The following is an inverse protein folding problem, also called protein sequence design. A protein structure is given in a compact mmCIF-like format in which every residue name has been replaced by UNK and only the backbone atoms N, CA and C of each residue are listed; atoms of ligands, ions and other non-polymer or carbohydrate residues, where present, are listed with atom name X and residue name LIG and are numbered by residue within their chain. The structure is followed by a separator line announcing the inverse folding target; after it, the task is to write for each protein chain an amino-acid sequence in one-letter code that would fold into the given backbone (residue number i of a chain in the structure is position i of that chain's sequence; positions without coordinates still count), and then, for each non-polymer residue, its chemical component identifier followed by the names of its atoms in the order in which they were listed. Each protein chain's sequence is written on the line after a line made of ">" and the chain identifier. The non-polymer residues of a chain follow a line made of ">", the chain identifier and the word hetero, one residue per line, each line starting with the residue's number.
data_IF_237938894626
#
_entry.id   IF_237938894626
#
_cell.length_a   1.000
_cell.length_b   1.000
_cell.length_c   1.000
_cell.angle_alpha   90.00
_cell.angle_beta   90.00
_cell.angle_gamma   90.00
#
_symmetry.space_group_name_H-M   'P 1'
#
loop_
_entity.id
_entity.type
_entity.pdbx_description
1 polymer ?
#
# COMPACT_ATOMS: atom_id res chain seq x y z
N UNK A 1 34.53 5.12 6.63
CA UNK A 1 33.42 5.02 5.67
C UNK A 1 32.96 6.47 4.89
N UNK A 2 33.23 6.38 3.78
CA UNK A 2 33.22 7.67 2.69
C UNK A 2 32.34 8.89 3.61
N UNK A 3 32.82 10.26 4.18
CA UNK A 3 31.63 11.17 5.08
C UNK A 3 30.90 11.57 4.24
N UNK A 4 29.61 11.03 3.45
CA UNK A 4 28.91 11.91 3.08
C UNK A 4 28.10 13.11 3.79
N UNK A 5 28.11 13.98 3.45
CA UNK A 5 27.85 15.86 4.05
C UNK A 5 26.36 15.42 4.55
N UNK A 6 25.65 15.14 3.26
CA UNK A 6 23.98 15.07 3.01
C UNK A 6 23.62 13.80 3.78
N UNK A 7 24.00 12.52 4.49
CA UNK A 7 23.57 11.60 4.76
C UNK A 7 23.18 12.04 6.71
N UNK A 8 22.01 11.89 6.70
CA UNK A 8 21.45 12.13 8.32
C UNK A 8 21.78 10.93 8.86
N UNK A 9 22.33 10.47 10.23
CA UNK A 9 22.28 9.58 11.06
C UNK A 9 20.84 9.17 11.69
N UNK A 10 20.85 7.66 11.29
CA UNK A 10 19.72 7.21 11.38
C UNK A 10 19.46 5.89 12.57
N UNK A 11 18.81 6.26 13.78
CA UNK A 11 18.69 5.09 14.52
C UNK A 11 17.65 4.83 15.02
N UNK A 12 16.87 3.41 15.39
CA UNK A 12 17.81 2.11 15.17
C UNK A 12 18.58 2.67 13.48
N UNK A 13 19.84 1.83 13.24
CA UNK A 13 20.71 1.54 12.02
C UNK A 13 20.53 0.62 10.74
N UNK A 14 19.51 -0.28 11.25
CA UNK A 14 19.42 -1.40 10.42
C UNK A 14 17.49 -1.74 10.03
N UNK A 15 17.46 -1.93 11.64
CA UNK A 15 15.78 -2.41 11.58
C UNK A 15 15.11 -1.85 12.68
N UNK A 16 13.68 -1.91 12.09
CA UNK A 16 12.61 -1.01 13.10
C UNK A 16 11.82 -2.43 13.62
N UNK A 17 11.61 -2.43 14.68
CA UNK A 17 10.90 -3.41 15.53
C UNK A 17 9.44 -2.81 16.08
N UNK A 18 8.77 -3.71 15.41
CA UNK A 18 7.53 -3.70 15.97
C UNK A 18 6.75 -4.93 17.59
N UNK A 19 6.95 -4.07 18.44
CA UNK A 19 6.28 -5.40 19.19
C UNK A 19 4.87 -5.37 19.31
N UNK A 20 4.15 -6.93 19.26
CA UNK A 20 2.65 -6.25 19.09
C UNK A 20 2.47 -7.16 20.52
N UNK A 21 1.31 -6.61 21.04
CA UNK A 21 0.69 -6.72 22.24
C UNK A 21 -0.81 -7.57 21.80
N UNK A 22 -0.88 -8.77 22.69
CA UNK A 22 -2.17 -9.19 22.74
C UNK A 22 -3.09 -8.51 23.42
N UNK A 23 -4.05 -7.47 22.84
CA UNK A 23 -5.33 -7.40 24.27
C UNK A 23 -5.68 -8.10 24.87
N UNK A 24 -5.56 -7.83 26.83
CA UNK A 24 -6.55 -8.80 27.86
C UNK A 24 -7.78 -8.16 27.72
N UNK A 25 -9.03 -9.47 27.25
CA UNK A 25 -10.30 -8.30 27.12
C UNK A 25 -10.62 -9.04 28.85
N UNK A 26 -10.07 -8.63 29.96
CA UNK A 26 -10.59 -9.58 31.35
C UNK A 26 -9.91 -9.28 31.70
N UNK A 27 -9.78 -7.57 32.64
CA UNK A 27 -10.15 -6.95 33.39
C UNK A 27 -10.83 -5.40 33.59
N UNK A 28 -11.46 -5.58 34.62
CA UNK A 28 -12.59 -4.50 34.65
C UNK A 28 -12.29 -2.96 34.84
N UNK A 29 -11.20 -3.01 34.40
CA UNK A 29 -10.69 -1.25 34.98
C UNK A 29 -10.07 -0.86 33.46
N UNK A 30 -11.34 -0.06 32.84
CA UNK A 30 -11.00 0.46 31.26
C UNK A 30 -10.00 1.64 31.31
N UNK A 31 -8.67 0.93 31.02
CA UNK A 31 -8.09 1.64 30.46
C UNK A 31 -7.97 1.57 28.76
N UNK A 32 -8.64 2.61 28.13
CA UNK A 32 -9.21 2.97 26.64
C UNK A 32 -7.65 2.81 26.56
N UNK A 33 -7.32 2.27 25.67
CA UNK A 33 -6.52 2.05 24.36
C UNK A 33 -5.55 0.67 24.39
N UNK A 34 -6.41 0.01 23.17
CA UNK A 34 -5.59 -1.25 22.65
C UNK A 34 -4.42 -0.62 21.93
N UNK A 35 -2.91 -0.67 22.39
CA UNK A 35 -1.47 -0.43 22.28
C UNK A 35 -1.50 -0.64 21.13
N UNK A 36 -1.84 0.47 19.87
CA UNK A 36 -1.31 0.26 18.74
C UNK A 36 0.14 0.13 18.76
N UNK A 37 0.82 -1.06 18.24
CA UNK A 37 2.13 -1.06 18.09
C UNK A 37 3.09 -0.21 17.35
N UNK A 38 3.72 0.57 18.15
CA UNK A 38 4.39 1.78 17.49
C UNK A 38 6.37 1.61 17.84
N UNK A 39 6.56 2.31 16.67
CA UNK A 39 8.37 2.42 16.56
C UNK A 39 8.56 3.69 16.51
N UNK A 40 9.69 4.57 16.77
CA UNK A 40 10.54 5.45 16.88
C UNK A 40 11.76 5.23 16.18
N UNK A 41 11.54 6.08 15.46
CA UNK A 41 12.97 6.03 14.89
C UNK A 41 13.25 7.79 14.68
N UNK A 42 14.59 7.97 14.73
CA UNK A 42 15.55 9.40 15.50
C UNK A 42 16.42 9.37 13.71
N UNK A 43 15.56 10.85 13.20
CA UNK A 43 16.83 10.77 12.67
C UNK A 43 17.72 12.38 13.23
N UNK A 44 19.21 12.15 13.24
CA UNK A 44 20.38 12.97 13.67
C UNK A 44 20.85 13.74 11.96
N UNK A 45 20.72 14.84 12.71
CA UNK A 45 22.17 15.53 11.62
C UNK A 45 22.94 15.72 11.95
N UNK A 46 24.03 15.52 11.54
CA UNK A 46 25.56 15.31 11.90
C UNK A 46 26.42 16.55 12.56
N UNK A 47 25.66 17.55 11.95
CA UNK A 47 26.64 18.87 12.26
C UNK A 47 27.74 19.30 11.50
N UNK A 48 28.19 18.44 10.48
CA UNK A 48 29.21 18.66 9.93
C UNK A 48 29.40 19.62 8.37
N UNK A 49 27.85 20.24 8.26
CA UNK A 49 26.99 21.03 7.43
C UNK A 49 26.73 22.05 8.38
N UNK A 50 26.29 23.33 7.37
CA UNK A 50 25.52 24.51 8.27
C UNK A 50 24.25 24.44 7.36
N UNK A 51 24.33 23.25 6.31
CA UNK A 51 23.23 23.61 5.68
C UNK A 51 22.06 22.68 6.17
N UNK A 52 20.69 22.60 5.99
CA UNK A 52 19.59 22.28 6.73
C UNK A 52 19.55 21.54 5.83
N UNK A 53 19.30 19.87 6.21
CA UNK A 53 18.55 18.66 5.47
C UNK A 53 16.96 18.25 5.72
N UNK A 54 16.36 18.02 4.51
CA UNK A 54 15.01 17.51 3.90
C UNK A 54 15.40 15.77 4.45
N UNK A 55 14.42 15.85 5.18
CA UNK A 55 14.30 14.10 4.78
C UNK A 55 12.25 13.63 4.71
N UNK A 56 12.43 12.23 3.49
CA UNK A 56 11.51 11.74 3.19
C UNK A 56 11.42 10.38 3.83
N UNK A 57 10.26 10.23 4.25
CA UNK A 57 10.11 8.52 4.64
C UNK A 57 8.87 8.16 3.51
N UNK A 58 9.48 6.77 3.01
CA UNK A 58 8.70 5.96 1.95
C UNK A 58 8.63 4.67 2.62
N UNK A 59 7.85 3.63 2.35
CA UNK A 59 7.40 2.11 3.11
C UNK A 59 7.24 1.17 1.75
N UNK A 60 7.33 0.07 1.62
CA UNK A 60 6.65 -0.98 0.79
C UNK A 60 5.51 -0.89 0.79
N UNK A 61 5.19 -0.69 2.52
CA UNK A 61 3.67 -0.89 2.78
C UNK A 61 2.32 -0.08 3.33
N UNK A 62 2.61 1.02 2.43
CA UNK A 62 1.85 2.58 2.77
C UNK A 62 -0.03 2.16 3.36
N UNK A 63 -0.18 1.28 3.40
CA UNK A 63 -1.72 0.88 3.87
C UNK A 63 -1.29 0.04 5.52
N UNK A 64 -0.20 -0.57 5.68
CA UNK A 64 -0.34 -1.13 7.34
C UNK A 64 0.89 -0.75 8.17
N UNK A 65 1.32 0.96 7.48
CA UNK A 65 2.16 1.64 8.37
C UNK A 65 1.87 2.91 8.16
N UNK A 66 1.27 3.70 9.71
CA UNK A 66 1.18 5.58 9.43
C UNK A 66 2.49 5.99 10.06
N UNK A 67 3.00 6.95 8.77
CA UNK A 67 4.40 7.49 9.56
C UNK A 67 3.97 9.17 9.98
N UNK A 68 4.27 9.56 10.84
CA UNK A 68 4.40 10.81 11.43
C UNK A 68 5.54 11.19 12.00
N UNK A 69 6.15 12.31 11.84
CA UNK A 69 5.80 12.95 10.41
C UNK A 69 6.59 12.58 9.11
N UNK A 70 5.86 11.99 7.91
CA UNK A 70 6.46 11.89 6.65
C UNK A 70 7.50 12.32 6.12
N UNK A 71 7.62 13.01 6.27
CA UNK A 71 8.79 13.94 5.20
C UNK A 71 8.54 15.26 6.45
N UNK A 72 9.78 16.34 6.48
CA UNK A 72 10.16 17.12 7.05
C UNK A 72 11.95 17.47 7.04
N UNK A 73 12.19 18.68 7.54
CA UNK A 73 13.44 19.56 7.61
C UNK A 73 14.25 19.15 9.05
N UNK A 74 15.35 18.99 9.06
CA UNK A 74 16.39 18.76 10.42
C UNK A 74 17.27 20.05 10.09
N UNK A 75 17.26 20.58 11.17
CA UNK A 75 18.78 21.38 11.17
C UNK A 75 20.16 20.86 12.00
N UNK A 76 20.89 21.97 11.61
CA UNK A 76 22.05 21.16 11.83
C UNK A 76 22.32 20.96 12.91
N UNK A 77 22.46 19.51 13.58
CA UNK A 77 22.89 19.19 14.63
C UNK A 77 21.79 18.91 15.76
N UNK A 78 20.83 19.18 15.04
CA UNK A 78 19.22 18.79 15.87
C UNK A 78 19.04 17.16 15.30
N UNK A 79 18.25 16.44 16.12
CA UNK A 79 17.57 15.16 15.72
C UNK A 79 16.01 15.34 15.85
N UNK A 80 15.45 14.73 15.00
CA UNK A 80 13.80 15.04 14.39
C UNK A 80 13.38 13.35 14.76
N UNK A 81 12.40 13.25 15.42
CA UNK A 81 11.86 11.86 15.51
C UNK A 81 10.53 11.83 15.22
N UNK A 82 10.68 10.66 14.30
CA UNK A 82 9.51 9.47 12.98
C UNK A 82 8.96 8.75 14.24
N UNK A 83 7.72 8.95 14.40
CA UNK A 83 6.86 7.80 15.00
C UNK A 83 6.17 7.26 13.74
N UNK A 84 6.43 5.48 13.83
CA UNK A 84 5.88 4.69 13.14
C UNK A 84 5.20 3.87 13.91
N UNK A 85 3.85 3.73 13.37
CA UNK A 85 2.39 3.10 13.73
C UNK A 85 1.85 1.91 12.64
N UNK A 86 1.73 0.70 13.47
CA UNK A 86 1.04 -0.40 13.12
C UNK A 86 -0.60 -0.27 12.54
N UNK A 87 -1.02 -0.19 11.63
CA UNK A 87 -2.22 -0.82 11.28
C UNK A 87 -2.87 -1.99 12.45
N UNK A 88 -4.11 -1.33 13.06
CA UNK A 88 -4.76 -2.17 13.86
C UNK A 88 -4.86 -3.66 12.77
N UNK A 89 -5.67 -3.24 12.01
CA UNK A 89 -6.20 -4.53 11.13
C UNK A 89 -4.84 -5.51 10.67
N UNK A 90 -3.97 -4.75 10.52
CA UNK A 90 -2.67 -5.54 10.32
C UNK A 90 -2.12 -6.22 11.33
N UNK A 91 -2.05 -5.63 12.50
CA UNK A 91 -1.78 -6.26 13.76
C UNK A 91 -2.48 -7.65 14.20
N UNK A 92 -3.84 -7.41 13.48
CA UNK A 92 -4.70 -8.90 14.06
C UNK A 92 -4.41 -9.40 12.89
N UNK A 93 -4.27 -9.30 12.37
CA UNK A 93 -3.36 -10.62 10.62
C UNK A 93 -2.20 -11.03 11.23
N UNK A 94 -1.28 -10.19 11.49
CA UNK A 94 0.22 -10.44 12.26
C UNK A 94 0.05 -11.35 13.62
N UNK A 95 -1.01 -11.12 14.05
CA UNK A 95 -1.53 -12.02 15.37
C UNK A 95 -1.72 -13.37 15.50
N UNK A 96 -2.50 -13.24 14.72
CA UNK A 96 -3.43 -14.71 13.87
C UNK A 96 -2.44 -15.62 13.15
N UNK A 97 -1.83 -14.88 12.28
CA UNK A 97 -0.30 -15.71 11.94
C UNK A 97 0.37 -16.28 12.77
N UNK A 98 0.98 -15.48 13.55
CA UNK A 98 1.54 -15.85 14.88
C UNK A 98 1.14 -16.96 16.03
N UNK A 99 -0.35 -17.00 15.89
CA UNK A 99 -0.80 -18.00 16.52
C UNK A 99 -0.72 -19.40 16.00
N UNK A 100 -0.58 -19.33 14.89
CA UNK A 100 -0.59 -20.17 13.67
C UNK A 100 0.64 -21.24 13.47
N UNK A 101 1.56 -20.09 13.14
CA UNK A 101 3.17 -20.77 12.95
C UNK A 101 3.91 -20.40 13.75
N UNK A 102 3.73 -19.58 14.32
CA UNK A 102 4.79 -19.15 15.77
C UNK A 102 5.66 -17.69 14.78
N UNK A 103 6.79 -17.40 15.49
CA UNK A 103 7.56 -16.66 14.99
C UNK A 103 7.43 -15.80 14.13
N UNK A 104 7.91 -17.91 13.15
CA UNK A 104 8.46 -17.91 11.97
C UNK A 104 7.75 -16.99 10.88
N UNK A 105 6.16 -17.41 10.81
CA UNK A 105 5.22 -16.24 10.00
C UNK A 105 5.55 -14.55 10.13
N UNK A 106 6.12 -14.06 11.10
CA UNK A 106 6.48 -13.20 11.21
C UNK A 106 7.48 -12.57 10.74
N UNK A 107 8.26 -13.66 10.62
CA UNK A 107 10.14 -13.22 9.48
C UNK A 107 9.91 -13.13 8.01
N UNK A 108 8.24 -13.75 7.75
CA UNK A 108 8.09 -13.73 6.53
C UNK A 108 7.52 -12.21 5.65
N UNK A 109 7.29 -11.23 7.03
CA UNK A 109 6.75 -9.73 6.68
C UNK A 109 8.31 -8.89 6.03
N UNK A 110 8.54 -8.94 4.70
CA UNK A 110 9.69 -8.64 3.84
C UNK A 110 9.81 -6.93 3.88
N UNK A 111 8.84 -6.35 4.61
CA UNK A 111 8.85 -4.93 5.00
C UNK A 111 9.39 -4.42 5.04
N UNK A 112 10.15 -3.23 4.49
CA UNK A 112 10.86 -2.15 4.42
C UNK A 112 10.77 -0.62 4.08
N UNK A 113 11.06 0.13 5.02
CA UNK A 113 11.40 1.40 5.16
C UNK A 113 12.36 2.05 4.07
N UNK A 114 12.29 3.41 3.83
CA UNK A 114 13.26 3.98 2.48
C UNK A 114 13.52 5.42 3.28
N UNK A 115 14.57 5.22 4.16
CA UNK A 115 14.59 7.34 4.25
C UNK A 115 15.46 7.82 3.58
N UNK A 116 14.89 8.84 2.59
CA UNK A 116 15.82 9.57 1.85
C UNK A 116 16.10 11.36 2.21
N UNK A 117 17.59 11.41 2.20
CA UNK A 117 17.83 12.57 2.49
C UNK A 117 17.92 13.96 1.91
N UNK A 118 18.36 14.79 1.56
CA UNK A 118 18.77 16.08 0.61
C UNK A 118 19.22 17.10 1.28
N UNK A 119 20.08 18.08 0.73
CA UNK A 119 19.94 19.60 1.14
C UNK A 119 19.43 20.29 0.82
N UNK A 120 19.12 21.15 1.61
CA UNK A 120 17.87 22.00 1.21
C UNK A 120 18.16 23.67 1.62
N UNK A 121 17.91 24.85 0.94
CA UNK A 121 18.17 25.71 0.82
C UNK A 121 17.35 26.43 2.44
N UNK A 122 18.78 27.22 3.17
CA UNK A 122 18.43 27.87 4.15
C UNK A 122 16.99 28.67 4.25
N UNK A 123 16.48 29.69 3.13
CA UNK A 123 15.63 30.53 2.95
C UNK A 123 14.53 29.43 3.21
N UNK A 124 14.27 28.65 2.72
CA UNK A 124 13.01 27.42 2.82
C UNK A 124 13.15 26.48 4.00
N UNK A 125 13.95 26.18 4.79
CA UNK A 125 14.16 25.57 5.47
C UNK A 125 14.25 26.34 7.14
N UNK A 126 13.92 27.84 7.14
CA UNK A 126 14.28 29.04 8.04
C UNK A 126 12.81 29.22 8.43
N UNK A 127 11.82 29.39 6.70
CA UNK A 127 10.26 30.00 6.90
C UNK A 127 9.61 28.39 7.47
N UNK A 128 10.27 26.71 7.38
CA UNK A 128 9.82 25.70 7.49
C UNK A 128 9.83 25.32 9.10
N UNK A 129 10.92 25.93 9.73
CA UNK A 129 11.30 25.29 11.31
C UNK A 129 10.29 26.34 11.74
N UNK A 130 9.91 28.27 11.25
CA UNK A 130 9.19 29.17 12.16
C UNK A 130 7.26 28.59 11.45
N UNK A 131 6.84 28.11 10.70
CA UNK A 131 5.65 27.93 10.67
C UNK A 131 6.09 26.69 11.08
N UNK A 132 6.52 25.50 11.48
CA UNK A 132 6.64 24.34 12.57
C UNK A 132 6.20 24.58 13.82
N UNK A 133 6.40 25.73 14.69
CA UNK A 133 6.74 26.19 15.37
C UNK A 133 5.66 26.55 15.89
N UNK A 134 4.81 27.64 14.98
CA UNK A 134 3.83 28.44 15.16
C UNK A 134 2.31 27.59 15.18
N UNK A 135 2.49 26.17 14.06
CA UNK A 135 1.48 25.36 14.38
C UNK A 135 0.79 24.24 15.26
N UNK A 136 1.70 24.83 16.30
CA UNK A 136 1.46 23.70 18.09
C UNK A 136 0.12 24.33 18.73
N UNK A 137 -0.71 25.30 17.62
CA UNK A 137 -1.41 26.22 18.58
C UNK A 137 -3.33 25.72 17.57
N UNK A 138 -4.18 25.08 18.02
CA UNK A 138 -5.09 24.03 17.76
C UNK A 138 -6.11 24.65 16.69
N UNK A 139 -6.05 25.44 15.50
CA UNK A 139 -6.91 25.37 14.79
C UNK A 139 -6.67 26.07 13.50
N UNK A 140 -5.64 26.75 13.69
CA UNK A 140 -5.04 27.09 12.18
C UNK A 140 -4.00 26.64 11.91
N UNK A 141 -3.02 25.85 12.83
CA UNK A 141 -2.38 24.53 12.08
C UNK A 141 -2.64 23.76 11.23
N UNK A 142 -3.58 23.38 11.16
CA UNK A 142 -4.01 22.14 10.00
C UNK A 142 -3.64 22.91 8.69
N UNK A 143 -3.98 23.86 8.52
CA UNK A 143 -3.94 24.49 7.26
C UNK A 143 -2.70 25.24 7.01
N UNK A 144 -1.85 25.57 7.67
CA UNK A 144 -0.50 25.60 7.56
C UNK A 144 0.12 24.41 7.63
N UNK A 145 0.09 23.18 8.22
CA UNK A 145 0.59 22.32 7.71
C UNK A 145 0.47 21.53 6.59
N UNK A 146 -0.93 21.72 5.89
CA UNK A 146 -0.84 21.37 4.23
C UNK A 146 -0.28 22.12 3.20
N UNK A 147 0.05 23.85 3.92
CA UNK A 147 0.60 24.43 2.74
C UNK A 147 2.08 23.66 3.18
N UNK A 148 2.76 23.44 3.90
CA UNK A 148 3.91 23.24 4.32
C UNK A 148 4.93 21.87 3.90
N UNK A 149 3.70 20.97 3.62
CA UNK A 149 3.48 19.65 3.05
C UNK A 149 3.72 19.43 1.73
N UNK A 150 2.67 20.64 1.10
CA UNK A 150 2.98 21.19 -0.63
C UNK A 150 4.05 21.78 -0.99
N UNK A 151 4.63 22.67 -0.14
CA UNK A 151 5.71 23.32 -0.35
C UNK A 151 7.00 22.17 -0.34
N UNK A 152 7.16 21.48 0.67
CA UNK A 152 8.07 20.38 0.77
C UNK A 152 7.90 19.41 -0.14
N UNK A 153 6.74 18.73 -1.09
CA UNK A 153 6.38 18.58 -2.14
C UNK A 153 7.29 19.01 -3.38
N UNK A 154 6.76 20.14 -3.68
CA UNK A 154 7.17 20.75 -4.46
C UNK A 154 9.09 20.62 -4.77
N UNK A 155 9.56 21.13 -3.02
CA UNK A 155 11.04 20.69 -3.25
C UNK A 155 11.43 19.31 -3.76
N UNK A 156 10.78 18.44 -2.95
CA UNK A 156 11.41 16.86 -3.38
C UNK A 156 11.17 16.32 -4.93
N UNK A 157 10.00 17.05 -5.63
CA UNK A 157 10.02 17.03 -7.13
C UNK A 157 10.99 17.86 -7.80
N UNK A 158 11.61 19.25 -7.25
CA UNK A 158 12.27 19.68 -8.16
C UNK A 158 14.36 18.96 -7.92
N UNK A 159 14.08 18.34 -6.26
CA UNK A 159 15.47 17.35 -6.33
C UNK A 159 15.51 16.21 -6.57
N UNK A 160 14.22 15.68 -6.88
CA UNK A 160 14.30 14.38 -8.27
C UNK A 160 14.76 14.40 -9.40
N UNK A 161 14.32 15.65 -9.96
CA UNK A 161 14.43 16.31 -11.02
C UNK A 161 16.33 16.87 -11.38
N UNK A 162 16.47 17.35 -10.38
CA UNK A 162 17.76 18.23 -10.49
C UNK A 162 19.06 17.50 -10.06
N UNK A 163 20.09 18.36 -9.96
CA UNK A 163 21.62 17.80 -9.36
C UNK A 163 22.10 17.47 -8.24
N UNK A 164 20.81 17.35 -7.57
CA UNK A 164 20.82 17.34 -5.86
C UNK A 164 21.74 15.83 -5.32
N UNK A 165 22.45 15.91 -4.68
CA UNK A 165 22.52 14.51 -3.81
C UNK A 165 21.86 13.83 -3.06
N UNK A 166 21.30 12.64 -3.53
CA UNK A 166 19.82 12.73 -2.28
C UNK A 166 20.46 10.98 -1.78
N UNK A 167 20.79 11.49 -0.61
CA UNK A 167 20.85 10.05 0.09
C UNK A 167 20.15 9.27 0.46
N UNK A 168 20.40 7.92 0.43
CA UNK A 168 19.15 6.73 0.90
C UNK A 168 19.27 5.59 1.69
N UNK A 169 18.82 5.76 2.41
CA UNK A 169 19.12 4.64 3.39
C UNK A 169 17.84 3.44 3.54
N UNK A 170 18.02 2.07 3.30
CA UNK A 170 16.93 1.28 3.64
C UNK A 170 17.05 0.50 5.22
N UNK A 171 15.45 0.29 5.96
CA UNK A 171 15.35 -0.44 6.53
C UNK A 171 14.49 -1.20 6.66
N UNK A 172 15.11 -2.47 7.37
CA UNK A 172 13.80 -3.46 7.36
C UNK A 172 13.10 -3.47 8.26
N UNK A 173 11.68 -4.05 8.83
CA UNK A 173 11.23 -4.39 9.41
C UNK A 173 11.00 -5.70 10.21
N UNK A 174 10.94 -5.41 11.51
CA UNK A 174 10.75 -6.70 12.19
C UNK A 174 9.55 -7.00 13.10
N UNK A 175 9.20 -7.84 13.67
CA UNK A 175 7.69 -7.73 14.60
C UNK A 175 7.68 -8.67 15.50
N UNK A 176 7.86 -8.62 16.72
CA UNK A 176 7.82 -9.48 17.74
C UNK A 176 6.84 -9.48 18.23
N UNK A 177 6.62 -10.51 19.40
CA UNK A 177 5.01 -10.30 20.16
C UNK A 177 5.57 -10.51 21.74
N UNK A 178 4.94 -9.78 22.47
CA UNK A 178 5.02 -9.79 23.68
C UNK A 178 4.55 -10.82 24.43
N UNK A 179 5.28 -11.74 25.17
CA UNK A 179 5.08 -12.54 26.00
C UNK A 179 3.54 -11.67 27.31
N UNK A 180 2.42 -11.72 27.52
CA UNK A 180 1.71 -10.84 28.44
C UNK A 180 1.78 -12.63 29.39
N UNK A 181 1.81 -11.79 30.19
CA UNK A 181 1.95 -12.72 31.79
C UNK A 181 0.64 -13.64 32.13
N UNK A 182 0.50 -14.56 31.14
CA UNK A 182 -0.50 -15.67 31.67
C UNK A 182 -0.69 -16.88 30.73
N UNK A 183 0.47 -17.20 30.52
CA UNK A 183 0.64 -18.85 30.35
C UNK A 183 2.04 -19.13 30.42
N UNK A 184 1.98 -19.79 32.36
CA UNK A 184 2.30 -20.69 32.68
C UNK A 184 3.26 -21.94 31.75
N UNK A 185 3.92 -21.71 30.85
CA UNK A 185 4.52 -23.15 30.48
C UNK A 185 5.86 -22.60 29.88
N UNK A 186 6.63 -23.06 31.35
CA UNK A 186 8.33 -23.02 31.20
C UNK A 186 8.51 -22.64 29.68
N UNK A 187 10.01 -21.69 30.11
CA UNK A 187 11.68 -21.79 29.59
C UNK A 187 11.07 -22.23 28.13
N UNK A 188 11.44 -20.65 27.51
CA UNK A 188 12.39 -20.22 26.12
C UNK A 188 13.24 -19.32 26.16
N UNK A 189 14.42 -19.26 26.08
CA UNK A 189 15.38 -18.31 26.21
C UNK A 189 15.50 -17.59 24.90
N UNK A 190 15.76 -16.52 25.04
CA UNK A 190 15.78 -15.47 23.51
C UNK A 190 17.32 -15.97 23.26
N UNK A 191 17.76 -16.08 22.04
CA UNK A 191 18.85 -15.82 21.30
C UNK A 191 19.50 -14.93 21.35
N UNK A 192 20.89 -14.85 22.33
CA UNK A 192 21.92 -14.56 22.57
C UNK A 192 23.12 -14.16 21.43
N UNK A 193 23.91 -13.54 20.78
CA UNK A 193 24.78 -13.36 20.20
C UNK A 193 25.82 -14.70 20.14
N UNK A 194 26.09 -15.16 19.02
CA UNK A 194 27.34 -16.01 18.93
C UNK A 194 28.16 -16.11 20.08
N UNK A 195 27.85 -16.59 21.39
CA UNK A 195 28.72 -17.53 21.69
C UNK A 195 28.71 -18.98 22.37
N UNK A 196 30.24 -19.51 22.47
CA UNK A 196 30.37 -20.73 21.95
C UNK A 196 29.63 -21.88 22.84
N UNK A 197 29.36 -22.76 21.84
CA UNK A 197 28.36 -23.93 22.61
C UNK A 197 28.99 -24.72 23.87
N UNK A 198 28.49 -24.72 24.94
CA UNK A 198 28.95 -25.47 25.84
C UNK A 198 28.38 -26.88 25.93
N UNK A 199 30.05 -27.78 25.65
CA UNK A 199 29.92 -29.18 25.47
C UNK A 199 29.02 -29.83 26.36
N UNK A 200 28.47 -31.00 25.75
CA UNK A 200 27.86 -31.71 25.84
C UNK A 200 27.71 -31.98 27.58
N UNK A 201 29.19 -32.14 28.16
CA UNK A 201 29.61 -33.18 29.52
C UNK A 201 29.20 -32.29 30.70
N UNK A 202 28.27 -31.42 30.74
CA UNK A 202 28.15 -31.17 32.57
C UNK A 202 26.59 -31.33 33.06
N UNK A 203 25.33 -31.85 32.02
CA UNK A 203 24.14 -31.51 31.81
C UNK A 203 23.60 -33.02 32.85
N UNK A 204 22.91 -32.62 33.61
CA UNK A 204 22.46 -33.66 34.90
C UNK A 204 21.48 -34.61 34.13
N UNK A 205 21.63 -36.01 34.17
CA UNK A 205 21.10 -36.91 33.55
C UNK A 205 19.36 -36.30 33.30
N UNK A 206 18.38 -35.87 34.31
CA UNK A 206 17.31 -35.83 33.96
C UNK A 206 17.09 -34.48 32.76
N UNK A 207 17.89 -33.72 33.30
CA UNK A 207 18.09 -32.26 31.87
C UNK A 207 17.80 -33.14 30.53
N UNK A 208 18.85 -33.82 30.18
CA UNK A 208 19.00 -34.22 29.24
C UNK A 208 17.88 -35.24 28.60
N UNK A 209 17.36 -36.03 29.69
CA UNK A 209 16.15 -36.61 29.03
C UNK A 209 14.73 -35.74 28.43
N UNK A 210 14.94 -34.65 29.48
CA UNK A 210 13.82 -33.35 28.86
C UNK A 210 14.02 -32.72 27.72
N UNK A 211 15.67 -32.46 27.68
CA UNK A 211 15.94 -31.92 26.08
C UNK A 211 15.90 -33.29 25.02
N UNK A 212 16.12 -34.41 25.02
CA UNK A 212 15.77 -35.24 24.23
C UNK A 212 14.36 -35.87 23.68
N UNK A 213 13.59 -35.33 24.79
CA UNK A 213 11.75 -35.80 24.80
C UNK A 213 11.46 -34.15 23.95
N UNK A 214 11.61 -32.58 24.35
CA UNK A 214 11.65 -31.63 23.68
C UNK A 214 11.88 -31.82 22.33
N UNK A 215 13.02 -32.50 22.21
CA UNK A 215 13.83 -32.16 20.66
C UNK A 215 13.03 -33.38 19.67
N UNK A 216 12.44 -34.41 20.14
CA UNK A 216 11.57 -35.44 19.72
C UNK A 216 10.35 -34.51 19.25
N UNK A 217 9.49 -33.80 20.04
CA UNK A 217 8.34 -33.12 19.99
C UNK A 217 8.72 -32.52 18.67
N UNK A 218 10.04 -31.92 18.61
CA UNK A 218 10.04 -30.09 17.34
C UNK A 218 10.57 -31.41 16.39
N UNK A 219 10.83 -32.69 16.00
CA UNK A 219 11.45 -33.57 15.01
C UNK A 219 9.77 -33.72 14.16
N UNK A 220 9.06 -34.57 15.63
CA UNK A 220 7.61 -34.74 15.14
C UNK A 220 6.43 -33.78 14.38
N UNK A 221 7.23 -32.14 15.08
CA UNK A 221 5.97 -30.79 14.49
C UNK A 221 6.77 -30.81 13.01
N UNK A 222 8.09 -30.70 12.87
CA UNK A 222 8.62 -30.49 11.47
C UNK A 222 8.34 -31.41 10.36
N UNK A 223 8.48 -32.83 11.04
CA UNK A 223 7.69 -34.08 10.35
C UNK A 223 6.42 -33.43 9.98
N UNK A 224 5.51 -32.94 10.82
CA UNK A 224 4.10 -33.02 10.50
C UNK A 224 3.93 -31.81 9.56
N UNK A 225 4.69 -30.54 9.66
CA UNK A 225 4.49 -29.31 9.04
C UNK A 225 5.14 -29.77 7.16
N UNK A 226 6.29 -30.79 7.33
CA UNK A 226 6.47 -31.12 5.41
C UNK A 226 5.81 -32.38 5.20
N UNK A 227 4.72 -33.03 5.42
CA UNK A 227 3.51 -33.76 5.15
C UNK A 227 2.17 -32.48 4.43
N UNK A 228 2.27 -31.76 5.75
CA UNK A 228 0.96 -30.97 5.46
C UNK A 228 1.64 -29.96 4.16
N UNK A 229 2.91 -29.84 3.81
CA UNK A 229 3.47 -28.91 2.68
C UNK A 229 3.38 -29.78 1.39
N UNK A 230 3.40 -30.88 1.77
CA UNK A 230 3.32 -32.37 0.19
C UNK A 230 2.16 -32.12 0.16
N UNK A 231 0.98 -32.02 1.47
CA UNK A 231 -0.52 -32.42 1.13
C UNK A 231 -1.23 -31.12 0.35
N UNK A 232 -0.63 -29.65 0.94
CA UNK A 232 -0.57 -28.74 -0.22
C UNK A 232 -0.59 -28.39 -1.28
N UNK A 233 0.95 -29.60 -1.76
CA UNK A 233 1.31 -28.83 -2.65
C UNK A 233 0.54 -30.00 -4.08
N UNK A 234 0.27 -30.89 -3.48
CA UNK A 234 -0.49 -32.13 -4.25
C UNK A 234 -1.87 -31.90 -4.69
N UNK A 235 -2.89 -31.25 -3.81
CA UNK A 235 -4.01 -30.12 -3.91
C UNK A 235 -3.87 -29.36 -4.54
N UNK A 236 -2.62 -28.41 -4.86
CA UNK A 236 -2.43 -27.83 -5.59
C UNK A 236 -2.09 -27.93 -7.26
N UNK A 237 -1.56 -29.38 -7.04
CA UNK A 237 -1.19 -29.76 -8.35
C UNK A 237 -2.47 -30.39 -9.25
N UNK A 238 -3.09 -30.85 -8.61
CA UNK A 238 -4.02 -31.20 -8.65
C UNK A 238 -5.42 -30.29 -9.67
N UNK A 239 -5.23 -29.42 -8.64
CA UNK A 239 -6.33 -27.73 -9.12
C UNK A 239 -5.47 -27.13 -9.96
N UNK A 240 -4.25 -27.53 -10.34
CA UNK A 240 -3.37 -26.99 -11.57
C UNK A 240 -4.15 -27.73 -12.86
N UNK A 241 -3.82 -29.03 -12.70
CA UNK A 241 -4.02 -30.15 -13.78
C UNK A 241 -5.86 -30.25 -14.03
N UNK A 242 -6.96 -29.89 -13.36
CA UNK A 242 -8.21 -29.57 -13.47
C UNK A 242 -8.30 -28.28 -14.52
N UNK A 243 -7.87 -27.24 -13.89
CA UNK A 243 -7.98 -26.17 -14.88
C UNK A 243 -7.53 -26.41 -15.76
N UNK A 244 -6.51 -27.14 -16.10
CA UNK A 244 -5.75 -27.08 -17.26
C UNK A 244 -6.54 -27.95 -18.85
N UNK A 245 -7.07 -28.98 -17.65
CA UNK A 245 -8.25 -29.77 -18.55
C UNK A 245 -9.35 -29.16 -18.90
N UNK A 246 -10.26 -28.25 -17.71
CA UNK A 246 -11.24 -27.59 -18.17
C UNK A 246 -10.81 -26.18 -19.20
N UNK A 247 -9.53 -26.08 -19.26
CA UNK A 247 -8.96 -24.86 -20.33
C UNK A 247 -9.05 -25.44 -21.71
N UNK A 248 -8.06 -27.06 -21.13
CA UNK A 248 -8.18 -27.29 -23.20
C UNK A 248 -9.60 -28.31 -23.67
N UNK A 249 -10.63 -28.42 -22.83
CA UNK A 249 -12.35 -28.59 -22.86
C UNK A 249 -12.46 -27.67 -23.44
N UNK A 250 -12.20 -26.48 -22.87
CA UNK A 250 -13.36 -25.15 -23.79
C UNK A 250 -12.78 -24.69 -24.99
N UNK A 251 -10.98 -25.04 -25.48
CA UNK A 251 -10.40 -24.53 -26.30
C UNK A 251 -10.69 -25.84 -27.64
N UNK A 252 -11.03 -27.31 -27.23
CA UNK A 252 -11.56 -27.69 -28.06
C UNK A 252 -12.80 -28.14 -28.37
N UNK A 253 -13.83 -27.16 -27.69
CA UNK A 253 -14.99 -26.86 -27.87
C UNK A 253 -15.20 -25.61 -28.69
N UNK A 254 -14.62 -24.45 -28.24
CA UNK A 254 -14.58 -23.64 -28.98
C UNK A 254 -14.29 -23.64 -30.65
N UNK A 255 -12.81 -24.53 -30.92
CA UNK A 255 -12.63 -25.03 -32.16
C UNK A 255 -13.22 -26.13 -33.05
N UNK A 256 -14.31 -26.59 -32.16
CA UNK A 256 -15.58 -27.60 -33.04
C UNK A 256 -16.32 -27.00 -33.49
N UNK A 257 -16.48 -25.55 -32.19
CA UNK A 257 -17.88 -24.81 -33.02
C UNK A 257 -17.65 -23.65 -34.40
N UNK A 258 -15.75 -23.43 -33.93
CA UNK A 258 -14.94 -23.02 -35.42
C UNK A 258 -15.46 -23.75 -36.53
N UNK A 259 -15.42 -25.06 -36.49
CA UNK A 259 -14.93 -26.17 -37.56
C UNK A 259 -16.89 -26.19 -38.22
N UNK A 260 -17.66 -26.05 -37.06
CA UNK A 260 -19.10 -26.33 -37.48
C UNK A 260 -19.68 -25.09 -38.23
N UNK A 261 -19.22 -23.82 -37.79
CA UNK A 261 -19.21 -23.02 -38.62
C UNK A 261 -19.06 -22.36 -39.76
N UNK A 262 -17.86 -23.46 -40.42
CA UNK A 262 -17.96 -24.05 -41.84
C UNK A 262 -18.05 -24.93 -42.98
N UNK A 263 -19.42 -25.32 -42.38
CA UNK A 263 -20.46 -26.29 -42.59
C UNK A 263 -21.47 -25.97 -43.29
N UNK A 264 -21.66 -24.52 -44.11
CA UNK A 264 -22.76 -24.02 -44.32
C UNK A 264 -23.02 -23.45 -44.71
N UNK A 265 -21.78 -23.44 -46.18
CA UNK A 265 -22.27 -23.09 -48.12
C UNK A 265 -21.34 -23.81 -48.93
N UNK A 266 -22.32 -24.90 -49.91
CA UNK A 266 -21.35 -25.15 -50.87
C UNK A 266 -22.14 -24.81 -52.17
N UNK A 267 -21.96 -23.28 -52.78
CA UNK A 267 -22.56 -23.06 -54.15
C UNK A 267 -21.60 -22.34 -54.96
N UNK A 268 -21.40 -23.12 -56.11
CA UNK A 268 -20.57 -22.16 -57.17
C UNK A 268 -19.69 -21.05 -56.80
N UNK A 269 -18.44 -20.74 -57.57
CA UNK A 269 -17.07 -20.18 -57.57
C UNK A 269 -17.14 -18.98 -58.13
N UNK A 270 -16.47 -17.98 -57.71
CA UNK A 270 -16.08 -16.35 -58.84
C UNK A 270 -14.41 -16.59 -57.82
N UNK A 271 -13.67 -15.96 -58.12
CA UNK A 271 -12.18 -15.92 -58.45
C UNK A 271 -11.60 -14.80 -56.92
N UNK A 272 -10.89 -15.46 -56.17
CA UNK A 272 -9.65 -14.61 -55.33
C UNK A 272 -10.07 -13.09 -55.41
N UNK A 273 -10.63 -12.57 -54.83
CA UNK A 273 -9.71 -11.33 -53.84
C UNK A 273 -9.33 -11.46 -52.64
N UNK A 274 -8.09 -11.09 -52.40
CA UNK A 274 -8.15 -11.15 -50.99
C UNK A 274 -7.83 -10.32 -49.92
N UNK A 275 -9.01 -10.66 -49.28
CA UNK A 275 -9.31 -9.81 -48.12
C UNK A 275 -8.76 -10.24 -46.93
N UNK A 276 -7.84 -9.16 -46.80
CA UNK A 276 -6.66 -9.22 -46.20
C UNK A 276 -7.56 -8.78 -44.64
N UNK A 277 -8.06 -9.43 -43.71
CA UNK A 277 -8.46 -9.44 -42.77
C UNK A 277 -8.12 -7.93 -42.43
N UNK A 278 -8.45 -7.34 -41.34
CA UNK A 278 -7.93 -5.89 -40.94
C UNK A 278 -7.34 -6.45 -39.25
N UNK A 279 -6.25 -6.74 -39.17
CA UNK A 279 -6.02 -7.06 -38.02
C UNK A 279 -6.05 -6.15 -36.78
N UNK A 280 -6.31 -6.56 -35.42
CA UNK A 280 -7.68 -5.58 -34.80
C UNK A 280 -6.37 -4.05 -34.49
N UNK A 281 -5.37 -4.53 -35.09
CA UNK A 281 -4.30 -3.11 -34.74
C UNK A 281 -4.59 -2.24 -35.88
N UNK A 282 -4.93 -2.39 -36.77
CA UNK A 282 -5.58 -1.57 -37.96
C UNK A 282 -6.39 -1.29 -37.44
N UNK A 283 -7.76 -1.61 -36.68
CA UNK A 283 -8.83 -0.91 -36.18
C UNK A 283 -8.52 0.10 -35.19
N UNK A 284 -7.44 -0.45 -34.14
CA UNK A 284 -7.19 0.55 -33.15
C UNK A 284 -6.48 1.45 -33.69
N UNK A 285 -5.41 1.60 -35.06
CA UNK A 285 -4.33 2.29 -35.91
C UNK A 285 -5.62 3.52 -35.90
N UNK A 286 -6.51 2.94 -37.05
CA UNK A 286 -8.13 3.86 -37.50
C UNK A 286 -8.62 4.75 -36.42
N UNK A 287 -9.11 3.98 -35.99
CA UNK A 287 -9.56 4.52 -34.10
C UNK A 287 -8.59 5.45 -33.29
N UNK A 288 -7.62 5.21 -33.26
CA UNK A 288 -6.50 6.21 -32.37
C UNK A 288 -6.12 7.83 -33.81
N UNK A 289 -5.92 7.75 -34.83
CA UNK A 289 -5.84 8.40 -35.94
C UNK A 289 -7.02 9.32 -36.02
N UNK A 290 -8.53 8.68 -35.61
CA UNK A 290 -9.70 9.49 -35.67
C UNK A 290 -9.56 10.61 -34.87
N UNK A 291 -9.23 9.55 -33.44
CA UNK A 291 -9.31 10.28 -32.29
C UNK A 291 -8.18 11.62 -32.28
N UNK A 292 -7.11 11.12 -32.33
CA UNK A 292 -6.40 12.62 -32.49
C UNK A 292 -6.08 13.52 -34.30
N UNK A 293 -7.06 13.20 -34.55
CA UNK A 293 -7.51 14.07 -35.75
C UNK A 293 -9.01 15.00 -35.07
N UNK A 294 -9.77 14.41 -34.23
CA UNK A 294 -10.89 15.05 -33.75
C UNK A 294 -10.63 15.83 -32.72
N UNK A 295 -9.12 15.63 -31.80
CA UNK A 295 -8.86 16.65 -30.66
C UNK A 295 -8.10 17.61 -31.66
N UNK A 296 -7.65 17.29 -32.79
CA UNK A 296 -7.32 18.82 -33.62
C UNK A 296 -7.69 19.17 -33.96
N UNK A 297 -9.30 18.71 -35.02
CA UNK A 297 -10.31 19.44 -34.98
C UNK A 297 -11.07 20.21 -33.96
N UNK A 298 -11.21 19.93 -32.79
CA UNK A 298 -11.19 20.79 -31.89
C UNK A 298 -10.41 22.06 -31.51
N UNK A 299 -9.41 21.69 -31.73
CA UNK A 299 -8.76 23.28 -31.65
C UNK A 299 -8.34 23.93 -32.31
N UNK A 300 -8.86 23.53 -33.96
CA UNK A 300 -8.92 24.72 -34.80
C UNK A 300 -10.24 24.51 -35.39
N UNK A 301 -10.98 25.49 -35.17
CA UNK A 301 -12.44 25.85 -35.11
C UNK A 301 -12.85 25.63 -36.70
N UNK A 302 -13.58 24.55 -37.00
CA UNK A 302 -13.92 24.63 -38.34
C UNK A 302 -15.42 23.50 -37.85
N UNK A 303 -16.53 24.09 -37.01
CA UNK A 303 -17.20 23.63 -36.91
C UNK A 303 -18.28 23.67 -38.10
N UNK A 304 -18.65 23.15 -38.92
CA UNK A 304 -19.41 23.03 -40.61
C UNK A 304 -19.72 21.86 -41.21
N UNK A 305 -19.58 20.70 -41.39
CA UNK A 305 -20.12 19.59 -42.07
C UNK A 305 -20.90 18.04 -41.46
N UNK A 306 -21.19 18.28 -40.28
CA UNK A 306 -22.30 17.06 -39.67
C UNK A 306 -23.38 17.42 -39.15
N UNK A 307 -23.82 18.09 -40.50
CA UNK A 307 -25.73 18.01 -41.20
C UNK A 307 -25.39 17.03 -42.10
N UNK A 308 -25.86 15.77 -42.23
CA UNK A 308 -26.70 14.94 -42.91
C UNK A 308 -26.78 13.33 -42.34
N UNK A 309 -27.78 13.15 -42.28
CA UNK A 309 -28.23 11.51 -42.16
C UNK A 309 -28.08 10.90 -40.68
N UNK A 310 -29.40 9.81 -40.61
CA UNK A 310 -30.53 10.43 -39.93
C UNK A 310 -30.99 9.33 -38.57
N UNK A 311 -31.40 9.97 -37.55
CA UNK A 311 -31.57 9.10 -36.32
C UNK A 311 -32.91 8.16 -36.58
N UNK A 312 -32.40 6.55 -36.50
CA UNK A 312 -33.72 5.62 -36.36
C UNK A 312 -33.55 5.14 -34.72
N UNK A 313 -34.20 6.05 -33.97
CA UNK A 313 -35.12 4.87 -32.92
C UNK A 313 -36.62 5.32 -33.56
N UNK A 314 -36.64 3.54 -33.52
CA UNK A 314 -37.34 3.47 -32.16
C UNK A 314 -37.37 1.51 -31.41
N UNK A 315 -37.01 1.21 -30.24
CA UNK A 315 -36.49 -0.23 -30.18
C UNK A 315 -37.23 -0.18 -28.52
N UNK A 316 -37.48 0.59 -27.42
CA UNK A 316 -37.90 0.68 -26.06
C UNK A 316 -39.36 1.58 -25.88
N UNK A 317 -40.25 0.71 -26.89
CA UNK A 317 -41.49 1.18 -26.34
C UNK A 317 -42.00 0.63 -24.85
N UNK A 318 -41.66 1.72 -23.97
CA UNK A 318 -42.57 1.21 -22.90
C UNK A 318 -43.64 2.59 -22.57
N UNK A 319 -44.64 2.74 -22.72
CA UNK A 319 -45.77 3.57 -21.90
C UNK A 319 -46.28 4.31 -21.56
N UNK A 320 -47.10 5.28 -21.66
CA UNK A 320 -47.34 6.47 -21.27
C UNK A 320 -48.38 6.54 -20.46
N UNK A 321 -48.32 8.40 -19.20
CA UNK A 321 -48.70 8.71 -18.96
C UNK A 321 -48.09 10.28 -18.99
N UNK A 322 -48.22 10.53 -19.85
CA UNK A 322 -48.73 12.05 -19.85
C UNK A 322 -49.04 12.63 -18.13
N UNK A 323 -48.96 14.04 -17.41
CA UNK A 323 -49.32 15.10 -18.22
C UNK A 323 -48.29 16.40 -17.77
N UNK A 324 -48.15 17.04 -18.92
CA UNK A 324 -47.39 18.37 -18.17
C UNK A 324 -46.59 19.47 -17.54
N UNK A 325 -45.56 19.57 -18.39
CA UNK A 325 -44.91 20.92 -17.77
C UNK A 325 -45.63 22.22 -17.81
N UNK A 326 -45.72 23.16 -16.87
CA UNK A 326 -45.97 24.53 -17.35
C UNK A 326 -45.05 25.50 -16.24
N UNK A 327 -43.78 25.88 -16.52
CA UNK A 327 -43.32 27.05 -16.17
C UNK A 327 -43.94 27.98 -16.29
N UNK A 328 -43.64 28.88 -15.45
CA UNK A 328 -43.83 30.78 -15.49
C UNK A 328 -43.19 30.85 -14.20
N UNK A 329 -42.41 31.47 -14.63
CA UNK A 329 -41.90 32.78 -14.40
C UNK A 329 -42.65 33.88 -14.07
N UNK A 330 -42.73 34.45 -12.24
CA UNK A 330 -42.71 36.07 -12.08
C UNK A 330 -41.99 36.48 -10.34
N UNK A 331 -41.33 38.00 -10.50
CA UNK A 331 -40.55 37.85 -9.75
C UNK A 331 -41.58 38.86 -8.81
N UNK A 332 -41.56 39.03 -7.39
CA UNK A 332 -41.93 40.06 -6.66
C UNK A 332 -41.78 39.70 -5.03
N UNK A 333 -40.59 40.36 -4.05
CA UNK A 333 -41.20 41.51 -3.63
C UNK A 333 -41.49 41.07 -1.97
N UNK A 334 -40.58 40.49 -0.98
CA UNK A 334 -41.09 41.46 0.57
C UNK A 334 -42.21 41.04 0.92
N UNK A 335 -42.48 40.47 2.18
CA UNK A 335 -42.53 40.83 3.63
C UNK A 335 -41.90 39.92 4.63
N UNK A 336 -41.23 40.41 6.12
CA UNK A 336 -41.00 39.67 6.94
C UNK A 336 -41.60 40.37 7.75
N UNK A 337 -42.69 40.19 8.63
CA UNK A 337 -43.37 40.27 9.74
C UNK A 337 -43.28 39.73 10.97
N UNK A 338 -42.66 39.66 12.35
CA UNK A 338 -42.49 38.89 13.29
C UNK A 338 -43.85 39.64 13.88
N UNK A 339 -44.48 38.37 14.96
CA UNK A 339 -45.77 38.91 15.49
C UNK A 339 -45.59 37.50 16.53
N UNK A 340 -45.77 37.75 17.74
CA UNK A 340 -45.43 38.42 19.52
C UNK A 340 -45.16 37.43 20.36
N UNK A 341 -45.08 38.35 21.54
CA UNK A 341 -44.71 37.43 22.55
C UNK A 341 -45.66 37.12 23.66
N UNK A 342 -45.49 35.59 24.29
CA UNK A 342 -46.37 35.77 25.66
C UNK A 342 -45.38 35.54 26.67
N UNK A 343 -45.94 36.68 27.72
CA UNK A 343 -45.62 37.02 29.01
C UNK A 343 -44.96 36.28 30.55
#
# INVERSE_FOLDING_TARGET
>A
MADTPYALEISPDSTLQFTLTRGTANDGRSTVGESTPRCTMSLRHPGKTKEHLAFKVKTTQPRRYLVRPNQGVVAPGTTEKVTILLVEKDKQILLQSYDRLGQTALDHSKDKFLVQSCTTPDDFASRYMSAKADSTDDSEGNRATKELAESLTTMWNSAAGGDLPIYNKKLHVHHVVSPSDSASAKGGNAPQPLEEKPSMENMSPDQIYAEVSSLRRKYDELVSFSVNLTAERDILNNTLEQTKRDLNRETMAKAALENKGLIGARSKGVPKQSSRGFSLFSVIFVALTFTLLGIKGATSGVADILIEIPVIGPFLDLGPNEVAVEVADEVSSVNIAPVEPEL
#
